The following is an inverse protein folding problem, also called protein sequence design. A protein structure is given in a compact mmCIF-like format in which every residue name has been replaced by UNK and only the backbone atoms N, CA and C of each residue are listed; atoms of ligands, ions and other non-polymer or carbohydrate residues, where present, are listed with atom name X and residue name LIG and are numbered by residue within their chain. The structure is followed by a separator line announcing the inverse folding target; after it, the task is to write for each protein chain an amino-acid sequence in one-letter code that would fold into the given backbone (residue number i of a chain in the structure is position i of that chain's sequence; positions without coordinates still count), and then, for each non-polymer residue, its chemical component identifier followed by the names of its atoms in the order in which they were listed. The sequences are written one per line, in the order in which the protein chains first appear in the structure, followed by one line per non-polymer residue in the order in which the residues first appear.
data_IF_117917108080
#
_entry.id   IF_117917108080
#
_cell.length_a   1.000
_cell.length_b   1.000
_cell.length_c   1.000
_cell.angle_alpha   90.00
_cell.angle_beta   90.00
_cell.angle_gamma   90.00
#
_symmetry.space_group_name_H-M   'P 1'
#
loop_
_entity.id
_entity.type
_entity.pdbx_description
1 polymer ?
#
# COMPACT_ATOMS: atom_id res chain seq x y z
N UNK A 1 33.01 18.79 10.46
CA UNK A 1 33.06 19.69 8.76
C UNK A 1 32.12 19.12 7.83
N UNK A 2 30.54 19.45 8.41
CA UNK A 2 29.62 18.97 7.15
C UNK A 2 29.25 17.25 7.09
N UNK A 3 27.78 16.79 7.26
CA UNK A 3 26.86 17.20 6.54
C UNK A 3 25.77 15.66 6.97
N UNK A 4 24.59 15.29 6.99
CA UNK A 4 23.62 16.73 7.49
C UNK A 4 22.58 15.85 7.91
N UNK A 5 21.50 16.27 8.87
CA UNK A 5 20.43 16.04 9.57
C UNK A 5 19.41 14.85 9.13
N UNK A 6 19.36 14.11 10.00
CA UNK A 6 18.36 13.02 10.21
C UNK A 6 16.77 13.42 10.88
N UNK A 7 16.43 13.93 10.13
CA UNK A 7 14.93 14.57 10.13
C UNK A 7 13.58 13.59 9.56
N UNK A 8 13.73 12.52 10.60
CA UNK A 8 12.52 11.49 10.47
C UNK A 8 11.42 12.79 11.08
N UNK A 9 10.74 13.61 9.90
CA UNK A 9 9.33 13.77 10.48
C UNK A 9 8.72 12.41 10.20
N UNK A 10 7.85 12.38 11.42
CA UNK A 10 6.53 11.75 11.91
C UNK A 10 5.70 12.39 10.96
N UNK A 11 5.20 12.25 9.95
CA UNK A 11 3.91 13.39 9.67
C UNK A 11 2.43 12.91 10.49
N UNK A 12 2.64 13.22 11.43
CA UNK A 12 0.99 12.53 12.17
C UNK A 12 0.49 14.05 10.87
N UNK A 13 -0.42 13.04 10.28
CA UNK A 13 -1.24 14.02 9.50
C UNK A 13 -2.70 13.28 9.22
N UNK A 14 -3.79 14.27 10.06
CA UNK A 14 -5.30 14.01 9.91
C UNK A 14 -5.34 14.25 8.23
N UNK A 15 -4.72 14.08 7.08
CA UNK A 15 -5.46 13.86 5.96
C UNK A 15 -5.40 12.88 5.19
N UNK A 16 -6.13 13.12 4.09
CA UNK A 16 -6.81 11.84 3.73
C UNK A 16 -6.29 11.42 2.65
N UNK A 17 -5.98 9.79 3.00
CA UNK A 17 -5.31 8.89 2.11
C UNK A 17 -5.10 8.89 0.71
N UNK A 18 -3.96 8.52 -0.11
CA UNK A 18 -3.85 9.01 -1.58
C UNK A 18 -3.70 7.65 -2.20
N UNK A 19 -3.91 7.47 -3.32
CA UNK A 19 -3.43 5.96 -3.94
C UNK A 19 -2.04 6.08 -3.94
N UNK A 20 -1.27 4.78 -3.47
CA UNK A 20 -0.29 4.52 -3.35
C UNK A 20 1.14 4.87 -2.03
N UNK A 21 0.28 5.55 -1.22
CA UNK A 21 0.33 5.57 0.22
C UNK A 21 0.74 4.61 0.85
N UNK A 22 2.16 4.39 1.47
CA UNK A 22 2.38 3.28 2.00
C UNK A 22 1.97 3.64 3.81
N UNK A 23 1.42 2.74 4.56
CA UNK A 23 0.60 2.86 5.48
C UNK A 23 0.87 1.65 6.35
N UNK A 24 1.27 1.54 7.62
CA UNK A 24 1.49 0.43 8.39
C UNK A 24 0.29 0.50 9.87
N UNK A 25 -0.17 -0.61 9.83
CA UNK A 25 -1.20 -1.07 10.54
C UNK A 25 -1.68 -2.21 10.91
N UNK A 26 -2.36 -2.83 11.82
CA UNK A 26 -2.81 -4.00 12.15
C UNK A 26 -3.39 -4.63 11.71
N UNK A 27 -3.58 -5.98 10.79
CA UNK A 27 -4.53 -6.59 10.11
C UNK A 27 -4.90 -7.80 10.97
N UNK A 28 -4.67 -8.14 12.03
CA UNK A 28 -5.36 -9.22 12.98
C UNK A 28 -6.65 -8.51 13.32
N UNK A 29 -8.17 -9.23 13.50
CA UNK A 29 -8.12 -10.78 13.29
C UNK A 29 -7.90 -11.15 11.74
N UNK A 30 -7.33 -12.00 11.63
CA UNK A 30 -6.96 -12.63 9.82
C UNK A 30 -7.96 -14.52 9.99
N UNK A 31 -8.25 -14.78 8.91
CA UNK A 31 -8.53 -16.40 9.00
C UNK A 31 -7.80 -16.58 8.11
N UNK A 32 -7.25 -17.77 8.15
CA UNK A 32 -6.43 -18.70 6.77
C UNK A 32 -4.99 -18.43 6.28
N UNK A 33 -5.77 -17.93 5.05
CA UNK A 33 -4.53 -17.88 4.19
C UNK A 33 -4.56 -16.22 4.28
N UNK A 34 -6.00 -15.46 4.92
CA UNK A 34 -5.52 -14.01 5.19
C UNK A 34 -3.91 -13.02 5.56
N UNK A 35 -3.58 -12.01 4.81
CA UNK A 35 -2.86 -11.10 6.09
C UNK A 35 -2.65 -10.91 7.15
N UNK A 36 -2.19 -11.60 8.31
CA UNK A 36 -2.15 -10.94 8.88
C UNK A 36 -1.04 -10.18 9.69
N UNK A 37 -1.16 -9.78 10.92
CA UNK A 37 -0.16 -9.17 12.02
C UNK A 37 0.23 -8.20 11.49
N UNK A 38 0.91 -6.97 12.40
CA UNK A 38 1.28 -5.59 11.98
C UNK A 38 2.36 -5.63 10.64
N UNK A 39 2.10 -5.08 9.65
CA UNK A 39 3.09 -4.80 8.50
C UNK A 39 2.68 -3.74 7.45
N UNK A 40 3.64 -3.14 6.91
CA UNK A 40 3.03 -1.83 6.00
C UNK A 40 1.92 -2.95 4.92
N UNK A 41 1.12 -1.53 4.41
CA UNK A 41 0.33 -1.85 3.43
C UNK A 41 0.08 -0.88 2.48
N UNK A 42 -0.14 -0.79 1.00
CA UNK A 42 -0.17 0.40 -0.04
C UNK A 42 -2.00 0.41 -0.17
N UNK A 43 -2.05 2.15 0.18
CA UNK A 43 -3.25 2.24 -0.29
C UNK A 43 -3.85 2.00 -1.95
N UNK A 44 -4.86 1.96 -2.51
CA UNK A 44 -5.64 1.60 -3.75
C UNK A 44 -6.66 2.27 -4.51
N UNK A 45 -6.98 2.54 -2.94
CA UNK A 45 -8.39 3.14 -3.24
C UNK A 45 -8.33 4.55 -4.00
N UNK A 46 -8.98 5.32 -4.61
CA UNK A 46 -9.20 6.52 -5.16
C UNK A 46 -8.98 7.61 -3.94
N UNK A 47 -8.57 8.75 -4.09
CA UNK A 47 -8.60 10.39 -3.40
C UNK A 47 -10.01 10.25 -2.81
N UNK A 48 -10.89 10.60 -4.04
CA UNK A 48 -12.18 10.51 -3.74
C UNK A 48 -12.99 9.39 -2.99
N UNK A 49 -12.85 8.15 -3.22
CA UNK A 49 -12.94 6.96 -2.51
C UNK A 49 -13.47 7.54 -0.64
N UNK A 50 -11.70 7.48 -0.42
CA UNK A 50 -10.81 7.80 0.75
C UNK A 50 -11.48 9.03 1.35
N UNK A 51 -11.64 9.68 0.82
CA UNK A 51 -12.71 11.77 1.37
C UNK A 51 -13.63 11.07 1.70
N UNK A 52 -14.61 10.28 1.09
CA UNK A 52 -15.93 10.31 1.41
C UNK A 52 -16.44 8.76 2.10
N UNK A 53 -15.68 8.21 2.24
CA UNK A 53 -15.55 6.84 3.03
C UNK A 53 -14.64 7.04 4.02
N UNK A 54 -14.77 6.83 5.38
CA UNK A 54 -13.78 6.60 6.60
C UNK A 54 -12.57 5.45 6.24
N UNK A 55 -13.08 4.47 5.24
CA UNK A 55 -12.62 2.76 5.07
C UNK A 55 -11.19 3.75 3.91
N UNK A 56 -10.53 2.87 3.60
CA UNK A 56 -9.03 2.57 1.96
C UNK A 56 -9.17 0.89 2.10
N UNK A 57 -8.93 0.81 0.85
CA UNK A 57 -8.34 -0.27 -0.10
C UNK A 57 -7.14 -0.07 0.15
N UNK A 58 -6.51 -1.22 0.31
CA UNK A 58 -5.00 -1.46 0.90
C UNK A 58 -4.38 -3.04 0.53
N UNK A 59 -3.40 -2.91 -0.09
CA UNK A 59 -2.46 -4.29 -0.59
C UNK A 59 -1.17 -4.09 0.42
N UNK A 60 -1.26 -5.30 1.44
CA UNK A 60 -0.87 -5.88 2.56
C UNK A 60 1.10 -6.33 1.20
N UNK A 61 2.02 -5.79 2.53
CA UNK A 61 3.73 -6.02 1.95
C UNK A 61 4.46 -7.10 2.46
N UNK A 62 4.76 -7.92 2.35
CA UNK A 62 5.44 -9.18 2.91
C UNK A 62 7.05 -9.18 2.44
N UNK A 63 7.63 -9.47 3.63
CA UNK A 63 9.09 -9.91 3.34
C UNK A 63 9.33 -11.32 2.66
N UNK A 64 8.27 -12.21 2.44
CA UNK A 64 9.08 -13.38 2.19
C UNK A 64 9.36 -13.23 0.51
N UNK A 65 10.45 -13.92 -0.04
CA UNK A 65 11.15 -14.18 -0.83
C UNK A 65 10.98 -15.12 -1.51
N UNK A 66 9.81 -16.10 -0.99
CA UNK A 66 9.09 -17.23 -1.78
C UNK A 66 8.36 -16.70 -3.16
N UNK A 67 8.63 -17.29 -4.46
CA UNK A 67 7.95 -17.03 -5.54
C UNK A 67 6.37 -16.97 -5.39
N UNK A 68 5.35 -16.19 -6.05
CA UNK A 68 3.72 -15.90 -6.15
C UNK A 68 3.97 -15.10 -7.28
N UNK A 69 2.90 -15.36 -8.41
CA UNK A 69 2.84 -14.42 -9.27
C UNK A 69 2.20 -13.26 -9.48
N UNK A 70 1.17 -13.13 -8.05
CA UNK A 70 1.12 -12.00 -8.07
C UNK A 70 1.63 -10.90 -7.30
N UNK A 71 2.84 -11.04 -6.72
CA UNK A 71 3.61 -10.19 -6.04
C UNK A 71 4.45 -9.15 -6.91
N UNK A 72 4.44 -7.73 -6.42
CA UNK A 72 5.27 -6.92 -7.05
C UNK A 72 6.32 -6.40 -6.34
N UNK A 73 7.49 -6.73 -6.38
CA UNK A 73 8.65 -6.24 -5.80
C UNK A 73 8.30 -4.29 -5.76
N UNK A 74 9.00 -4.22 -4.46
CA UNK A 74 9.23 -2.62 -4.63
C UNK A 74 10.84 -2.09 -4.16
N UNK A 75 11.06 -1.42 -5.41
CA UNK A 75 11.65 -0.19 -5.61
C UNK A 75 12.71 -0.09 -4.12
N UNK A 76 14.10 0.33 -4.35
CA UNK A 76 14.93 0.49 -3.64
C UNK A 76 14.54 1.99 -2.69
N UNK A 77 13.72 3.14 -3.82
CA UNK A 77 13.49 4.22 -3.48
C UNK A 77 12.24 4.47 -2.51
N UNK A 78 11.00 3.55 -2.27
CA UNK A 78 10.22 3.11 -1.68
C UNK A 78 10.18 2.96 -0.15
N UNK A 79 9.35 3.71 0.49
CA UNK A 79 9.35 3.75 1.82
C UNK A 79 9.49 2.86 3.10
N UNK A 80 9.65 1.40 2.28
CA UNK A 80 9.40 0.23 2.34
C UNK A 80 10.32 -0.89 2.07
N UNK A 81 10.83 -2.07 2.10
CA UNK A 81 11.42 -3.17 1.36
C UNK A 81 10.27 -4.40 1.29
N UNK A 82 10.64 -4.91 0.59
CA UNK A 82 9.50 -6.40 0.24
C UNK A 82 8.83 -6.65 -1.09
N UNK A 83 7.90 -6.84 -0.94
CA UNK A 83 6.66 -7.41 -2.10
C UNK A 83 5.17 -7.27 -1.67
N UNK A 84 4.80 -6.13 -2.69
CA UNK A 84 3.00 -5.98 -2.49
C UNK A 84 2.65 -7.00 -2.74
N UNK A 85 1.78 -7.70 -2.00
CA UNK A 85 1.15 -8.72 -2.34
C UNK A 85 -0.47 -8.57 -3.14
N UNK A 86 -0.71 -7.86 -4.81
CA UNK A 86 -2.17 -7.37 -5.10
C UNK A 86 -2.94 -8.18 -5.08
N UNK A 87 -2.98 -9.61 -4.61
CA UNK A 87 -4.39 -10.32 -4.60
C UNK A 87 -4.68 -10.44 -3.23
N UNK A 88 -3.79 -9.57 -2.46
CA UNK A 88 -4.64 -10.02 -1.02
C UNK A 88 -4.99 -8.26 -0.60
N UNK A 89 -5.78 -7.87 -1.65
CA UNK A 89 -6.92 -7.18 -0.82
C UNK A 89 -7.80 -6.96 -0.01
N UNK A 90 -7.48 -5.62 0.72
CA UNK A 90 -8.51 -5.27 1.96
C UNK A 90 -9.53 -4.44 1.94
N UNK A 91 -10.26 -4.25 2.68
CA UNK A 91 -11.29 -2.54 3.22
C UNK A 91 -10.94 -2.35 4.39
N UNK A 92 -10.36 -1.38 4.78
CA UNK A 92 -10.10 -1.68 6.28
C UNK A 92 -10.20 0.00 6.58
N UNK A 93 -10.73 -0.24 7.90
CA UNK A 93 -10.68 1.42 8.60
C UNK A 93 -8.75 1.72 9.17
N UNK A 94 -8.57 2.70 8.80
CA UNK A 94 -7.15 3.15 8.61
C UNK A 94 -6.78 3.62 10.51
N UNK A 95 -8.13 4.61 10.79
CA UNK A 95 -8.37 4.94 11.81
C UNK A 95 -8.00 4.07 13.21
N UNK A 96 -9.32 3.46 13.04
CA UNK A 96 -9.43 1.93 14.24
C UNK A 96 -8.38 1.05 14.26
N UNK A 97 -7.44 0.89 13.53
CA UNK A 97 -6.18 0.45 12.69
C UNK A 97 -4.85 0.75 13.39
N UNK A 98 -5.20 2.44 13.54
CA UNK A 98 -4.06 3.41 14.48
C UNK A 98 -3.12 2.99 13.08
N UNK A 99 -3.28 3.51 11.96
CA UNK A 99 -2.58 3.50 10.71
C UNK A 99 -1.26 4.36 10.82
N UNK A 100 -0.55 4.49 10.46
CA UNK A 100 1.18 5.09 10.23
C UNK A 100 1.56 5.65 9.20
N UNK A 101 1.45 6.56 8.14
CA UNK A 101 2.08 6.88 7.18
C UNK A 101 3.96 6.48 6.82
N UNK A 102 4.27 6.08 6.29
CA UNK A 102 5.51 5.67 6.13
C UNK A 102 6.23 6.57 4.45
N UNK A 103 5.33 6.74 3.94
CA UNK A 103 5.55 7.49 2.61
C UNK A 103 4.86 7.35 1.29
N UNK A 104 5.06 7.42 0.43
CA UNK A 104 4.60 7.02 -0.76
C UNK A 104 5.29 6.35 -1.65
N UNK A 105 4.88 4.84 -2.63
CA UNK A 105 5.45 3.94 -3.68
C UNK A 105 6.09 5.16 -4.42
N UNK A 106 7.24 4.65 -5.15
CA UNK A 106 7.60 5.67 -6.39
C UNK A 106 6.13 5.72 -8.03
N UNK A 107 6.53 6.42 -9.06
CA UNK A 107 5.64 6.10 -10.06
C UNK A 107 5.68 5.00 -10.09
N UNK A 108 6.65 4.23 -10.72
CA UNK A 108 6.36 3.17 -11.64
C UNK A 108 6.38 2.06 -10.59
N UNK A 109 6.39 2.10 -9.46
CA UNK A 109 5.58 1.17 -8.45
C UNK A 109 4.27 0.84 -8.66
N UNK A 110 3.83 2.72 -8.09
CA UNK A 110 2.38 2.70 -8.13
C UNK A 110 1.83 2.08 -9.50
N UNK A 111 2.21 2.20 -10.69
CA UNK A 111 1.41 2.33 -12.42
C UNK A 111 1.72 0.90 -11.94
N UNK A 112 2.85 -0.35 -11.92
CA UNK A 112 3.04 -1.75 -11.92
C UNK A 112 1.34 -2.45 -10.80
N UNK A 113 1.71 -1.64 -9.51
CA UNK A 113 0.25 -1.88 -8.58
C UNK A 113 -0.69 -2.01 -9.64
N UNK A 114 -1.32 -0.86 -10.12
CA UNK A 114 -2.46 -0.57 -10.39
C UNK A 114 -2.76 -1.69 -11.57
N UNK A 115 -1.87 -1.89 -12.74
CA UNK A 115 -1.67 -2.86 -13.36
C UNK A 115 -2.07 -4.26 -13.53
N UNK A 116 -1.19 -4.65 -12.02
CA UNK A 116 -1.75 -6.27 -11.58
C UNK A 116 -3.25 -6.26 -10.75
N UNK A 117 -3.68 -5.09 -10.31
CA UNK A 117 -4.89 -5.29 -9.84
C UNK A 117 -5.90 -5.66 -11.04
N UNK A 118 -5.76 -4.63 -11.91
CA UNK A 118 -6.62 -4.87 -12.50
C UNK A 118 -6.69 -6.23 -13.90
N UNK A 119 -5.32 -6.79 -13.65
CA UNK A 119 -5.50 -8.01 -14.34
C UNK A 119 -6.04 -8.87 -13.55
N UNK A 120 -5.84 -9.38 -12.37
CA UNK A 120 -6.53 -9.93 -11.41
C UNK A 120 -8.02 -9.66 -11.44
N UNK A 121 -8.70 -8.85 -11.24
CA UNK A 121 -10.17 -8.42 -11.58
C UNK A 121 -10.76 -8.11 -12.87
N UNK A 122 -9.62 -8.68 -14.04
CA UNK A 122 -10.35 -8.37 -15.21
C UNK A 122 -10.61 -7.24 -15.66
N UNK A 123 -9.99 -6.08 -15.32
CA UNK A 123 -10.39 -4.49 -15.82
C UNK A 123 -10.20 -4.47 -16.91
N UNK A 124 -10.17 -3.67 -17.65
CA UNK A 124 -9.45 -3.11 -19.20
C UNK A 124 -8.31 -1.95 -18.12
N UNK A 125 -7.10 -2.41 -19.05
CA UNK A 125 -6.37 -1.37 -18.55
C UNK A 125 -5.92 0.20 -18.19
N UNK A 126 -6.47 0.25 -17.49
CA UNK A 126 -6.17 1.86 -17.25
C UNK A 126 -5.32 2.89 -17.78
N UNK A 127 -4.18 2.36 -18.41
CA UNK A 127 -3.35 3.17 -19.47
C UNK A 127 -3.65 3.38 -20.67
N UNK A 128 -4.32 2.15 -21.33
CA UNK A 128 -4.85 2.30 -22.98
C UNK A 128 -6.44 2.93 -22.84
N UNK A 129 -6.50 3.44 -23.89
CA UNK A 129 -7.71 4.71 -23.98
C UNK A 129 -8.59 3.05 -24.48
N UNK A 130 -9.99 3.16 -24.46
CA UNK A 130 -11.19 2.34 -24.44
C UNK A 130 -11.07 2.43 -26.02
#
# INVERSE_FOLDING_TARGET
MGRASRRRALVSGSGVYEPGDVIWLELDPARGREQAGRRPTVVVSTYRYNAGSSLVLVCPVTSSERPWPFKLALDAEDPVAGYILCDQIRTIDPEARHARRAGQVCADTRLALFQRIAAILDLPDPTRPA
#
